data_IF_088811861031
#
_entry.id   IF_088811861031
#
_cell.length_a   1.000
_cell.length_b   1.000
_cell.length_c   1.000
_cell.angle_alpha   90.00
_cell.angle_beta   90.00
_cell.angle_gamma   90.00
#
_symmetry.space_group_name_H-M   'P 1'
#
loop_
_entity.id
_entity.type
_entity.pdbx_description
1 polymer ?
#
# COMPACT_ATOMS: atom_id res chain seq x y z
N UNK A 1 8.82 -9.67 12.34
CA UNK A 1 8.73 -10.00 10.91
C UNK A 1 7.73 -11.07 10.20
N UNK A 2 7.13 -10.36 9.71
CA UNK A 2 5.49 -10.65 9.30
C UNK A 2 4.92 -10.84 7.61
N UNK A 3 5.30 -11.97 6.92
CA UNK A 3 4.65 -11.64 5.37
C UNK A 3 3.49 -11.31 4.95
N UNK A 4 2.99 -10.50 4.43
CA UNK A 4 2.00 -9.95 3.95
C UNK A 4 1.17 -10.38 2.18
N UNK A 5 2.63 -10.40 1.59
CA UNK A 5 2.36 -10.65 -0.04
C UNK A 5 2.71 -12.20 -0.32
N UNK A 6 2.25 -12.92 -0.92
CA UNK A 6 2.28 -14.26 -1.39
C UNK A 6 2.08 -14.75 -2.63
N UNK A 7 2.53 -15.50 -3.25
CA UNK A 7 2.46 -15.99 -4.81
C UNK A 7 1.29 -16.59 -5.00
N UNK A 8 0.24 -16.88 -6.03
CA UNK A 8 -0.83 -17.37 -6.22
C UNK A 8 -0.90 -19.20 -5.26
N UNK A 9 0.32 -19.52 -5.30
CA UNK A 9 0.62 -20.99 -5.19
C UNK A 9 1.07 -21.07 -3.21
N UNK A 10 0.98 -19.48 -3.02
CA UNK A 10 1.40 -19.23 -1.72
C UNK A 10 2.60 -20.15 -0.85
N UNK A 11 3.59 -20.94 -2.13
CA UNK A 11 4.73 -20.81 -1.81
C UNK A 11 5.83 -20.15 -1.25
N UNK A 12 5.89 -18.79 -2.53
CA UNK A 12 6.62 -17.91 -2.70
C UNK A 12 6.23 -16.51 -1.72
N UNK A 13 6.88 -15.98 -0.87
CA UNK A 13 6.57 -15.01 -0.41
C UNK A 13 7.32 -13.66 -0.94
N UNK A 14 6.19 -12.51 -1.25
CA UNK A 14 6.45 -11.40 -2.12
C UNK A 14 7.00 -10.81 -1.55
N UNK A 15 6.14 -10.08 -0.29
CA UNK A 15 6.44 -9.34 0.56
C UNK A 15 5.86 -9.49 1.83
N UNK A 16 6.84 -8.74 3.05
CA UNK A 16 7.35 -8.13 4.34
C UNK A 16 7.02 -7.04 4.64
N UNK A 17 6.93 -7.13 5.88
CA UNK A 17 6.79 -6.15 6.91
C UNK A 17 7.23 -6.53 8.42
N UNK A 18 7.84 -5.77 9.03
CA UNK A 18 8.35 -5.46 10.01
C UNK A 18 7.91 -4.57 11.24
N UNK A 19 7.24 -5.46 11.83
CA UNK A 19 6.57 -4.46 13.57
C UNK A 19 7.54 -3.81 14.19
N UNK A 20 6.81 -2.83 14.64
CA UNK A 20 7.96 -1.71 15.83
C UNK A 20 9.01 -1.14 15.04
N UNK A 21 8.31 -1.05 13.71
CA UNK A 21 9.18 -0.15 12.96
C UNK A 21 8.74 0.88 12.06
N UNK A 22 8.56 2.14 12.00
CA UNK A 22 7.88 2.93 11.71
C UNK A 22 7.51 3.07 10.25
N UNK A 23 8.68 2.23 9.27
CA UNK A 23 8.62 2.08 7.84
C UNK A 23 9.47 1.04 7.64
N UNK A 24 9.01 -0.22 7.11
CA UNK A 24 10.15 -1.09 6.95
C UNK A 24 9.10 -2.38 6.16
N UNK A 25 9.71 -1.91 4.92
CA UNK A 25 8.70 -3.10 3.11
C UNK A 25 9.52 -3.58 2.83
N UNK A 26 9.79 -4.74 2.39
CA UNK A 26 10.42 -5.09 1.73
C UNK A 26 9.49 -5.93 0.28
N UNK A 27 9.72 -5.73 -0.59
CA UNK A 27 9.44 -6.72 -2.05
C UNK A 27 10.19 -7.05 -2.87
N UNK A 28 9.49 -8.34 -3.34
CA UNK A 28 10.93 -9.15 -4.46
C UNK A 28 10.56 -8.79 -5.68
N UNK A 29 9.49 -8.03 -5.94
CA UNK A 29 9.52 -7.43 -7.73
C UNK A 29 9.89 -5.77 -7.86
N UNK A 30 10.27 -5.55 -8.62
CA UNK A 30 10.98 -4.11 -9.26
C UNK A 30 10.02 -2.85 -9.15
N UNK A 31 9.61 -2.31 -8.14
CA UNK A 31 8.76 -1.07 -8.27
C UNK A 31 9.03 -0.05 -9.18
N UNK A 32 10.38 0.24 -8.90
CA UNK A 32 10.75 0.87 -9.97
C UNK A 32 9.82 1.18 -11.32
N UNK A 33 9.59 -0.35 -12.20
CA UNK A 33 9.15 -0.11 -13.73
C UNK A 33 8.11 0.13 -13.53
N UNK A 34 7.18 -0.16 -12.59
CA UNK A 34 5.38 0.19 -12.38
C UNK A 34 5.46 1.80 -12.09
N UNK A 35 6.44 2.87 -11.49
CA UNK A 35 6.10 3.82 -10.84
C UNK A 35 5.67 4.81 -12.61
N UNK A 36 5.23 5.58 -12.24
CA UNK A 36 5.09 6.67 -13.15
C UNK A 36 4.73 8.31 -12.70
N UNK A 37 5.69 9.22 -13.36
CA UNK A 37 5.46 10.88 -12.78
C UNK A 37 3.90 10.87 -12.01
N UNK A 38 3.08 11.19 -12.81
CA UNK A 38 1.48 11.49 -12.12
C UNK A 38 1.12 10.31 -10.91
N UNK A 39 1.82 8.96 -11.23
CA UNK A 39 1.12 8.06 -10.06
C UNK A 39 2.41 7.26 -9.88
N UNK A 40 3.12 7.67 -8.66
CA UNK A 40 4.50 6.81 -7.98
C UNK A 40 4.42 6.05 -7.38
N UNK A 41 4.93 4.74 -7.44
CA UNK A 41 4.40 3.64 -6.62
C UNK A 41 4.36 3.50 -5.02
N UNK A 42 3.48 3.11 -4.56
CA UNK A 42 3.30 2.93 -2.99
C UNK A 42 4.75 2.80 -2.19
N UNK A 43 5.63 1.93 -2.37
CA UNK A 43 6.39 1.72 -1.82
C UNK A 43 7.72 2.84 -1.20
N UNK A 44 7.73 3.80 -2.54
CA UNK A 44 8.50 4.98 -2.38
C UNK A 44 8.05 5.84 -1.86
N UNK A 45 6.53 6.70 -2.18
CA UNK A 45 5.58 7.48 -1.21
C UNK A 45 6.03 6.97 -0.09
N UNK A 46 5.40 5.80 0.54
CA UNK A 46 5.64 5.47 1.87
C UNK A 46 6.68 5.55 2.42
N UNK A 47 8.03 5.26 1.87
CA UNK A 47 9.33 5.19 1.91
C UNK A 47 10.09 6.94 2.20
N UNK A 48 9.03 7.91 1.12
CA UNK A 48 9.45 9.08 1.47
C UNK A 48 8.52 9.99 2.57
N UNK A 49 7.06 9.52 3.11
CA UNK A 49 6.35 9.67 3.37
C UNK A 49 7.11 9.67 4.99
N UNK A 50 8.09 8.60 5.49
CA UNK A 50 8.00 7.65 6.52
C UNK A 50 9.70 8.34 7.01
N UNK A 51 10.54 9.20 5.95
CA UNK A 51 11.38 10.05 6.06
C UNK A 51 10.97 11.44 6.69
N UNK A 52 9.82 11.70 6.01
CA UNK A 52 9.39 13.58 6.50
C UNK A 52 8.48 12.98 7.52
N UNK A 53 8.64 11.92 8.31
CA UNK A 53 8.14 11.90 9.64
C UNK A 53 6.67 12.12 9.25
N UNK A 54 5.61 12.40 8.11
CA UNK A 54 4.33 12.37 7.87
C UNK A 54 3.97 11.28 7.39
N UNK A 55 3.79 10.66 7.59
CA UNK A 55 3.44 9.22 7.06
C UNK A 55 2.40 8.74 7.79
N UNK A 56 2.16 9.51 8.86
CA UNK A 56 0.91 9.14 10.01
C UNK A 56 -0.07 9.76 10.07
N UNK A 57 0.61 10.86 9.30
CA UNK A 57 -0.85 12.40 8.81
C UNK A 57 -1.56 11.75 7.41
N UNK A 58 -0.72 11.43 6.42
CA UNK A 58 -0.99 11.03 5.20
C UNK A 58 -1.94 10.00 5.23
N UNK A 59 -1.52 8.94 6.24
CA UNK A 59 -2.42 7.85 6.38
C UNK A 59 -3.66 8.16 7.09
N UNK A 60 -4.18 9.08 8.22
CA UNK A 60 -5.07 9.79 8.73
C UNK A 60 -6.42 10.36 7.53
N UNK A 61 -5.80 11.29 6.72
CA UNK A 61 -5.96 11.48 5.56
C UNK A 61 -7.10 11.03 4.58
N UNK A 62 -6.09 9.95 4.60
CA UNK A 62 -6.58 8.64 3.53
C UNK A 62 -8.04 8.23 4.00
N UNK A 63 -7.76 8.01 5.20
CA UNK A 63 -8.85 6.82 5.60
C UNK A 63 -9.98 7.73 5.88
N UNK A 64 -9.96 9.14 6.27
CA UNK A 64 -10.95 10.43 6.66
C UNK A 64 -12.03 10.64 5.44
N UNK A 65 -11.67 10.74 4.48
CA UNK A 65 -12.02 10.73 3.11
C UNK A 65 -13.13 9.97 2.63
N UNK A 66 -13.20 8.58 3.18
CA UNK A 66 -14.39 7.59 3.16
C UNK A 66 -15.12 8.45 3.53
N UNK A 67 -16.64 8.67 3.26
CA UNK A 67 -17.71 9.27 3.49
C UNK A 67 -19.21 7.78 3.27
N UNK A 68 -20.21 7.61 4.52
CA UNK A 68 -20.69 6.58 4.53
C UNK A 68 -21.77 6.15 3.45
N UNK A 69 -21.78 7.36 2.66
CA UNK A 69 -23.10 6.99 1.49
C UNK A 69 -22.81 6.44 0.12
N UNK A 70 -21.43 5.97 0.17
CA UNK A 70 -21.08 4.78 -0.87
C UNK A 70 -21.19 3.31 -0.83
N UNK A 71 -22.04 3.38 0.08
CA UNK A 71 -21.96 1.28 0.16
C UNK A 71 -23.15 1.33 -0.63
N UNK A 72 -24.10 1.33 -1.35
CA UNK A 72 -25.07 0.94 -1.50
C UNK A 72 -25.06 1.35 -3.15
N UNK A 73 -24.57 1.97 -3.85
CA UNK A 73 -24.81 1.98 -5.54
C UNK A 73 -23.53 1.89 -6.11
N UNK A 74 -22.59 1.62 -5.80
CA UNK A 74 -21.23 1.84 -6.45
C UNK A 74 -20.70 0.62 -6.70
N UNK A 75 -20.12 0.12 -8.25
CA UNK A 75 -19.39 -0.39 -8.60
C UNK A 75 -18.42 -0.09 -7.49
N UNK A 76 -17.36 -0.92 -7.09
CA UNK A 76 -16.02 -0.81 -6.48
C UNK A 76 -15.54 -0.19 -7.46
N UNK A 77 -15.39 1.51 -6.77
CA UNK A 77 -14.31 2.69 -7.10
C UNK A 77 -13.02 2.24 -6.44
N UNK A 78 -11.91 2.95 -7.44
CA UNK A 78 -10.48 2.46 -7.25
C UNK A 78 -9.87 2.44 -6.10
N UNK A 79 -10.84 2.88 -5.45
CA UNK A 79 -10.07 3.41 -3.63
C UNK A 79 -10.36 2.84 -2.23
N UNK A 80 -11.66 2.03 -2.80
CA UNK A 80 -12.00 1.96 -1.08
C UNK A 80 -11.68 0.16 -0.84
N UNK A 81 -10.52 -0.61 -1.48
CA UNK A 81 -10.02 -1.72 -1.10
C UNK A 81 -8.23 -1.36 -1.78
N UNK A 82 -7.31 -0.48 -1.09
CA UNK A 82 -6.43 -0.52 -1.15
C UNK A 82 -5.75 -1.82 0.25
N UNK A 83 -6.19 -3.00 -0.79
CA UNK A 83 -5.52 -4.06 -0.61
C UNK A 83 -4.04 -3.60 -1.20
N UNK A 84 -2.86 -3.04 -0.76
CA UNK A 84 -1.88 -2.38 -1.45
C UNK A 84 -1.04 -3.64 -2.39
N UNK A 85 -1.36 -4.99 -2.15
CA UNK A 85 -0.87 -6.45 -2.58
C UNK A 85 -1.81 -7.40 -3.18
N UNK A 86 -3.51 -6.53 -3.85
CA UNK A 86 -3.90 -7.51 -5.17
C UNK A 86 -4.00 -7.62 -5.81
N UNK A 87 -2.93 -6.76 -6.59
CA UNK A 87 -2.42 -7.13 -7.99
C UNK A 87 -1.34 -6.41 -8.60
N UNK A 88 -0.64 -7.26 -8.23
CA UNK A 88 0.76 -7.74 -9.16
C UNK A 88 0.64 -9.13 -9.97
#
# INVERSE_FOLDING_TARGET
MKFVGRSDDNERMEILELENHPYFVGVQYHPEYISRPLKPSAPYLGLIWAACGELKNVLTLVTKQQTPTDIATKSPGPFSHVNLFRHT
#
